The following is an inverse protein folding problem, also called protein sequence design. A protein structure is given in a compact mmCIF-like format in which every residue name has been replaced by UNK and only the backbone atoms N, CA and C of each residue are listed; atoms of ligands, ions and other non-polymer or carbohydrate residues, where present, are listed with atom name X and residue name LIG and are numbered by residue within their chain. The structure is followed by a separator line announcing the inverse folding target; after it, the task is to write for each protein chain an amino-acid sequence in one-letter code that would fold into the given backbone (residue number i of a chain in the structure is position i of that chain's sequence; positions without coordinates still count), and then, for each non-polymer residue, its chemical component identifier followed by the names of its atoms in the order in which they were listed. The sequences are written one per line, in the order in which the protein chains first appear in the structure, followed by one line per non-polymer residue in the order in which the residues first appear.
data_IF_904268756494
#
_entry.id   IF_904268756494
#
_cell.length_a   1.000
_cell.length_b   1.000
_cell.length_c   1.000
_cell.angle_alpha   90.00
_cell.angle_beta   90.00
_cell.angle_gamma   90.00
#
_symmetry.space_group_name_H-M   'P 1'
#
loop_
_entity.id
_entity.type
_entity.pdbx_description
1 polymer ?
#
# COMPACT_ATOMS: atom_id res chain seq x y z
N UNK A 1 -17.31 -4.84 -11.26
CA UNK A 1 -18.33 -4.09 -10.83
C UNK A 1 -18.05 -3.58 -9.63
N UNK A 2 -17.86 -4.10 -8.46
CA UNK A 2 -17.68 -3.37 -7.25
C UNK A 2 -16.79 -3.02 -6.63
N UNK A 3 -15.77 -3.38 -7.36
CA UNK A 3 -13.98 -3.38 -7.09
C UNK A 3 -13.51 -2.18 -7.53
N UNK A 4 -14.26 -2.01 -9.15
CA UNK A 4 -13.74 -1.25 -9.99
C UNK A 4 -14.82 -0.10 -10.69
N UNK A 5 -15.94 0.01 -10.28
CA UNK A 5 -17.32 0.77 -10.84
C UNK A 5 -17.26 1.74 -9.69
N UNK A 6 -18.32 0.80 -9.06
CA UNK A 6 -19.14 1.35 -7.69
C UNK A 6 -18.76 1.78 -6.70
N UNK A 7 -17.23 1.83 -6.45
CA UNK A 7 -16.52 1.49 -5.10
C UNK A 7 -16.70 1.54 -4.07
N UNK A 8 -17.49 0.19 -4.21
CA UNK A 8 -18.36 -0.25 -2.65
C UNK A 8 -17.23 -1.54 -1.84
N UNK A 9 -17.08 -2.07 -2.76
CA UNK A 9 -15.47 -2.99 -2.47
C UNK A 9 -14.00 -2.73 -2.63
N UNK A 10 -13.30 -2.75 -1.71
CA UNK A 10 -11.50 -2.27 -1.67
C UNK A 10 -11.51 -3.06 -2.15
N UNK A 11 -11.32 -4.40 -2.11
CA UNK A 11 -10.47 -5.41 -2.20
C UNK A 11 -11.26 -6.80 -2.54
N UNK A 12 -10.85 -7.29 -3.92
CA UNK A 12 -11.35 -8.21 -4.32
C UNK A 12 -10.53 -10.03 -4.85
N UNK A 13 -10.49 -11.05 -4.23
CA UNK A 13 -9.88 -11.91 -4.27
C UNK A 13 -10.21 -13.31 -5.08
N UNK A 14 -9.56 -14.22 -5.35
CA UNK A 14 -10.29 -15.05 -5.99
C UNK A 14 -10.29 -16.14 -5.33
N UNK A 15 -10.16 -16.30 -4.10
CA UNK A 15 -10.51 -17.86 -3.30
C UNK A 15 -10.79 -16.75 -1.96
N UNK A 16 -11.35 -17.94 -1.02
CA UNK A 16 -11.68 -17.51 0.48
C UNK A 16 -10.44 -17.68 1.52
N UNK A 17 -9.34 -18.26 1.22
CA UNK A 17 -7.92 -18.77 2.10
C UNK A 17 -7.33 -17.22 1.87
N UNK A 18 -6.89 -16.71 0.53
CA UNK A 18 -6.35 -15.45 0.26
C UNK A 18 -7.05 -14.15 0.95
N UNK A 19 -8.59 -14.47 0.76
CA UNK A 19 -9.33 -13.28 1.29
C UNK A 19 -8.96 -13.12 2.90
N UNK A 20 -8.93 -13.81 3.67
CA UNK A 20 -8.83 -14.54 4.80
C UNK A 20 -7.25 -13.93 5.10
N UNK A 21 -6.53 -14.18 4.64
CA UNK A 21 -5.31 -13.98 4.75
C UNK A 21 -5.27 -12.62 4.75
N UNK A 22 -5.77 -11.99 3.57
CA UNK A 22 -5.23 -10.43 3.64
C UNK A 22 -6.17 -9.28 4.25
N UNK A 23 -7.48 -10.32 4.79
CA UNK A 23 -7.91 -9.61 5.70
C UNK A 23 -7.10 -9.68 6.90
N UNK A 24 -6.17 -10.76 7.69
CA UNK A 24 -5.88 -10.58 9.04
C UNK A 24 -4.26 -9.93 8.45
N UNK A 25 -3.83 -9.69 7.60
CA UNK A 25 -2.99 -8.31 7.19
C UNK A 25 -2.96 -7.11 7.06
N UNK A 26 -4.45 -6.53 7.10
CA UNK A 26 -4.77 -5.26 7.02
C UNK A 26 -5.04 -5.16 8.64
N UNK A 27 -5.96 -6.31 9.12
CA UNK A 27 -5.88 -6.06 10.59
C UNK A 27 -4.40 -6.05 11.58
N UNK A 28 -3.85 -6.47 10.84
CA UNK A 28 -1.88 -6.18 11.70
C UNK A 28 -1.56 -4.93 11.43
N UNK A 29 -2.31 -3.91 10.67
CA UNK A 29 -1.62 -2.52 10.36
C UNK A 29 -2.52 -1.62 10.96
N UNK A 30 -3.49 -2.12 11.27
CA UNK A 30 -4.69 -1.34 12.48
C UNK A 30 -4.52 -1.10 13.77
N UNK A 31 -4.96 -0.01 14.50
CA UNK A 31 -5.14 -0.33 15.85
C UNK A 31 -6.49 -1.32 16.47
N UNK A 32 -6.12 -1.86 17.57
CA UNK A 32 -7.31 -2.33 18.10
C UNK A 32 -8.94 -1.23 18.49
N UNK A 33 -8.52 -0.16 18.48
CA UNK A 33 -9.74 1.28 18.43
C UNK A 33 -8.83 2.35 18.42
N UNK A 34 -9.96 3.38 18.24
CA UNK A 34 -9.38 4.83 18.26
C UNK A 34 -8.47 5.35 19.36
N UNK A 35 -8.01 4.67 20.36
CA UNK A 35 -7.34 5.45 21.84
C UNK A 35 -6.46 4.88 21.88
N UNK A 36 -5.72 3.79 20.66
CA UNK A 36 -4.55 3.32 20.60
C UNK A 36 -3.92 3.35 19.22
N UNK A 37 -2.22 3.49 19.41
CA UNK A 37 -1.44 3.82 18.37
C UNK A 37 -1.75 2.20 17.41
N UNK A 38 -1.14 2.45 16.05
CA UNK A 38 -1.16 1.27 15.15
C UNK A 38 0.18 0.21 15.89
N UNK A 39 0.05 -1.17 15.79
CA UNK A 39 1.12 -2.33 16.29
C UNK A 39 2.54 -1.54 15.53
N UNK A 40 3.87 -1.69 15.85
CA UNK A 40 4.76 -1.40 16.08
C UNK A 40 5.49 -2.98 15.77
N UNK A 41 6.12 -3.08 14.53
CA UNK A 41 6.49 -4.16 14.36
C UNK A 41 8.57 -4.02 13.99
N UNK A 42 9.71 -4.74 13.81
CA UNK A 42 11.04 -4.50 13.97
C UNK A 42 10.89 -4.27 12.54
N UNK A 43 11.34 -2.94 12.51
CA UNK A 43 12.10 -3.03 11.02
C UNK A 43 13.77 -2.65 10.79
N UNK A 44 13.58 -3.77 9.53
CA UNK A 44 14.94 -3.79 9.55
C UNK A 44 15.67 -2.90 8.23
N UNK A 45 14.85 -1.89 7.70
CA UNK A 45 15.29 -1.09 6.43
C UNK A 45 15.68 0.26 7.21
N UNK A 46 17.16 0.77 6.71
CA UNK A 46 17.85 2.13 7.60
C UNK A 46 16.92 3.42 7.01
N UNK A 47 16.87 4.04 8.29
CA UNK A 47 15.87 5.30 7.84
C UNK A 47 16.72 6.27 6.95
N UNK A 48 18.11 6.04 6.83
CA UNK A 48 18.72 6.57 5.61
C UNK A 48 19.07 6.17 4.27
N UNK A 49 18.00 5.20 4.80
CA UNK A 49 18.58 4.77 2.75
C UNK A 49 17.76 5.78 1.55
N UNK A 50 19.13 6.14 0.75
CA UNK A 50 18.97 6.63 -0.66
C UNK A 50 18.25 6.05 -1.40
N UNK A 51 17.32 6.87 -2.02
CA UNK A 51 16.50 5.79 -3.49
C UNK A 51 17.18 6.46 -4.81
N UNK A 52 17.98 6.72 -5.10
CA UNK A 52 18.85 7.73 -6.15
C UNK A 52 17.88 7.38 -7.70
N UNK A 53 17.06 6.31 -7.90
CA UNK A 53 16.33 6.21 -8.86
C UNK A 53 15.18 7.20 -8.84
N UNK A 54 14.46 7.65 -7.69
CA UNK A 54 13.77 8.79 -7.79
C UNK A 54 14.13 10.13 -8.42
N UNK A 55 15.69 10.49 -8.75
CA UNK A 55 16.24 11.65 -9.68
C UNK A 55 15.68 11.66 -10.66
N UNK A 56 15.47 10.60 -11.52
CA UNK A 56 14.74 9.68 -12.63
C UNK A 56 13.71 9.58 -13.04
N UNK A 57 13.22 9.30 -12.28
CA UNK A 57 11.88 8.69 -12.50
C UNK A 57 10.91 10.11 -13.23
N UNK A 58 10.63 11.43 -13.18
CA UNK A 58 9.84 12.55 -13.72
C UNK A 58 10.12 13.03 -14.50
N UNK A 59 9.67 12.22 -15.73
CA UNK A 59 10.04 12.96 -16.94
C UNK A 59 10.05 14.47 -16.85
N UNK A 60 11.30 14.79 -17.47
CA UNK A 60 10.69 16.22 -18.24
C UNK A 60 10.23 17.11 -18.97
N UNK A 61 9.46 16.12 -19.82
CA UNK A 61 8.44 16.59 -20.19
C UNK A 61 6.86 16.51 -19.19
N UNK A 62 6.31 17.47 -19.19
CA UNK A 62 5.32 17.86 -17.86
C UNK A 62 4.23 17.05 -18.25
N UNK A 63 4.01 16.61 -20.03
CA UNK A 63 2.40 16.27 -20.24
C UNK A 63 2.52 14.86 -20.03
N UNK A 64 3.59 14.10 -20.32
CA UNK A 64 4.41 12.63 -19.96
C UNK A 64 4.28 12.06 -18.96
N UNK A 65 2.68 11.19 -18.62
CA UNK A 65 2.91 10.26 -17.05
C UNK A 65 4.21 9.45 -16.69
N UNK A 66 4.24 9.21 -15.42
CA UNK A 66 5.22 8.50 -14.90
C UNK A 66 4.16 7.40 -13.72
N UNK A 67 5.10 6.27 -13.65
CA UNK A 67 4.89 4.90 -12.46
C UNK A 67 4.57 5.54 -11.01
N UNK A 68 3.80 5.93 -10.59
CA UNK A 68 4.04 6.60 -8.88
C UNK A 68 3.86 5.65 -8.35
N UNK A 69 3.66 3.97 -8.59
CA UNK A 69 3.69 2.59 -7.62
C UNK A 69 5.66 2.75 -7.44
N UNK A 70 6.25 3.34 -8.39
CA UNK A 70 8.01 3.01 -8.31
C UNK A 70 8.55 4.34 -7.31
N UNK A 71 7.99 5.64 -7.04
CA UNK A 71 8.31 6.25 -5.69
C UNK A 71 8.93 5.83 -4.30
#
# INVERSE_FOLDING_TARGET
VHAETSGVCHFAYDDEETCIAEVRYLLSLLPQNNRENPPRTECSDPADRRSDVLLDLVPADGNRPYDMTKV
#
